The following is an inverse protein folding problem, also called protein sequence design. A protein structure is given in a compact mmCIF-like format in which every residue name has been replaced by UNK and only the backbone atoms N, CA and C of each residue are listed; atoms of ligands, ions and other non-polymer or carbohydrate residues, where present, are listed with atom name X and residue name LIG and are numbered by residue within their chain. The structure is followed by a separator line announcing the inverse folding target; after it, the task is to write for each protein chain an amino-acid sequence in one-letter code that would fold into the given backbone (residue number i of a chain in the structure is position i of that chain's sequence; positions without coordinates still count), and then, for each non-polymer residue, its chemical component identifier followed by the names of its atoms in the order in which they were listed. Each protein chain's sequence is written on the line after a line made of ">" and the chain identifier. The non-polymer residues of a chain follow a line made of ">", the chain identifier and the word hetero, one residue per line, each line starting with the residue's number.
data_IF_308212940114
#
_entry.id   IF_308212940114
#
_cell.length_a   1.000
_cell.length_b   1.000
_cell.length_c   1.000
_cell.angle_alpha   90.00
_cell.angle_beta   90.00
_cell.angle_gamma   90.00
#
_symmetry.space_group_name_H-M   'P 1'
#
loop_
_entity.id
_entity.type
_entity.pdbx_description
1 polymer ?
#
# COMPACT_ATOMS: atom_id res chain seq x y z
N UNK A 1 17.99 44.55 -27.59
CA UNK A 1 16.88 43.40 -27.68
C UNK A 1 16.92 42.35 -26.69
N UNK A 2 16.58 42.11 -25.83
CA UNK A 2 17.02 41.32 -25.07
C UNK A 2 15.53 40.60 -24.52
N UNK A 3 14.93 39.26 -25.39
CA UNK A 3 13.56 38.73 -25.17
C UNK A 3 14.32 38.09 -23.77
N UNK A 4 13.49 38.62 -22.86
CA UNK A 4 12.98 37.28 -21.84
C UNK A 4 12.22 36.45 -21.70
N UNK A 5 12.29 35.44 -21.88
CA UNK A 5 11.33 34.07 -22.06
C UNK A 5 10.74 34.17 -20.98
N UNK A 6 9.51 34.03 -21.08
CA UNK A 6 8.27 33.57 -19.71
C UNK A 6 9.17 32.41 -18.74
N UNK A 7 9.60 32.49 -17.52
CA UNK A 7 9.76 31.28 -16.67
C UNK A 7 8.30 31.12 -16.57
N UNK A 8 8.10 29.62 -17.45
CA UNK A 8 6.87 29.23 -17.31
C UNK A 8 7.14 27.70 -16.51
N UNK A 9 7.82 28.27 -14.67
CA UNK A 9 7.36 27.04 -13.94
C UNK A 9 5.65 26.83 -13.58
N UNK A 10 5.22 26.41 -14.03
CA UNK A 10 4.27 25.54 -14.05
C UNK A 10 4.47 24.53 -13.35
N UNK A 11 4.96 24.48 -11.86
CA UNK A 11 4.97 23.46 -11.34
C UNK A 11 3.54 23.26 -10.87
N UNK A 12 2.92 22.58 -12.05
CA UNK A 12 1.29 21.86 -11.57
C UNK A 12 1.89 20.77 -10.09
N UNK A 13 1.39 21.30 -9.06
CA UNK A 13 1.71 20.45 -7.98
C UNK A 13 0.65 19.91 -7.66
N UNK A 14 0.50 18.44 -7.55
CA UNK A 14 -0.80 17.52 -7.59
C UNK A 14 -1.46 18.22 -6.40
N UNK A 15 -2.75 18.92 -7.08
CA UNK A 15 -3.58 19.33 -5.84
C UNK A 15 -4.71 17.63 -4.97
N UNK A 16 -4.32 17.53 -3.78
CA UNK A 16 -5.04 16.48 -3.05
C UNK A 16 -6.12 16.63 -3.30
N UNK A 17 -6.64 15.48 -3.76
CA UNK A 17 -8.72 15.37 -3.94
C UNK A 17 -9.22 15.60 -2.23
N UNK A 18 -10.38 15.85 -2.77
CA UNK A 18 -11.48 15.89 -1.23
C UNK A 18 -11.25 14.50 -0.74
N UNK A 19 -11.86 14.03 0.38
CA UNK A 19 -12.13 12.69 1.03
C UNK A 19 -13.53 12.14 0.61
N UNK A 20 -14.21 12.75 -0.23
CA UNK A 20 -15.64 12.24 -0.81
C UNK A 20 -15.78 11.88 -1.78
N UNK A 21 -14.16 10.94 -2.45
CA UNK A 21 -14.35 10.26 -3.91
C UNK A 21 -14.77 9.53 -3.84
N UNK A 22 -15.96 9.05 -4.75
CA UNK A 22 -16.19 7.48 -5.18
C UNK A 22 -14.67 6.68 -5.99
N UNK A 23 -14.97 5.18 -5.56
CA UNK A 23 -13.98 4.52 -6.03
C UNK A 23 -13.37 4.60 -7.26
N UNK A 24 -13.93 5.25 -8.15
CA UNK A 24 -13.31 5.45 -9.42
C UNK A 24 -13.29 6.61 -9.67
N UNK A 25 -13.40 7.73 -9.14
CA UNK A 25 -12.72 9.20 -8.67
C UNK A 25 -11.34 8.60 -8.10
N UNK A 26 -11.52 8.12 -6.83
CA UNK A 26 -9.94 7.33 -6.13
C UNK A 26 -9.00 7.05 -7.16
N UNK A 27 -9.91 5.87 -7.79
CA UNK A 27 -8.90 5.31 -9.27
C UNK A 27 -7.98 6.19 -9.84
N UNK A 28 -8.70 7.51 -10.22
CA UNK A 28 -8.40 8.53 -11.28
C UNK A 28 -7.29 9.40 -10.41
N UNK A 29 -7.47 9.64 -9.13
CA UNK A 29 -6.65 10.61 -8.59
C UNK A 29 -4.98 9.73 -8.14
N UNK A 30 -5.64 8.64 -8.00
CA UNK A 30 -4.20 7.62 -7.38
C UNK A 30 -3.21 7.78 -8.66
N UNK A 31 -4.01 7.54 -9.49
CA UNK A 31 -3.00 7.34 -11.32
C UNK A 31 -2.24 8.90 -11.42
N UNK A 32 -3.18 10.01 -11.06
CA UNK A 32 -2.78 11.62 -11.46
C UNK A 32 -1.49 12.01 -10.39
N UNK A 33 -2.11 11.43 -9.34
CA UNK A 33 -0.81 11.38 -8.46
C UNK A 33 0.43 10.44 -8.57
N UNK A 34 0.25 8.87 -9.08
CA UNK A 34 1.31 8.27 -9.53
C UNK A 34 2.31 9.11 -10.13
N UNK A 35 1.51 9.87 -11.41
CA UNK A 35 2.36 10.52 -12.12
C UNK A 35 3.57 11.23 -11.81
N UNK A 36 2.95 12.16 -10.83
CA UNK A 36 3.78 13.14 -10.53
C UNK A 36 4.84 12.63 -9.97
N UNK A 37 5.10 11.42 -9.08
CA UNK A 37 5.94 10.71 -8.75
C UNK A 37 7.19 10.20 -9.42
N UNK A 38 8.24 10.92 -9.30
CA UNK A 38 9.84 10.69 -10.53
C UNK A 38 10.34 9.22 -9.64
N UNK A 39 9.77 8.58 -10.81
CA UNK A 39 10.07 6.80 -10.72
C UNK A 39 10.09 6.41 -12.23
N UNK A 40 10.57 5.66 -12.52
CA UNK A 40 11.00 5.01 -13.98
C UNK A 40 9.84 3.60 -14.02
N UNK A 41 8.47 3.43 -14.09
CA UNK A 41 7.40 2.63 -14.31
C UNK A 41 6.91 2.96 -15.47
N UNK A 42 6.33 2.05 -15.99
CA UNK A 42 5.17 2.22 -17.26
C UNK A 42 4.36 1.92 -16.62
N UNK A 43 3.73 3.14 -16.55
CA UNK A 43 2.24 3.50 -15.65
C UNK A 43 1.19 2.98 -16.48
N UNK A 44 1.20 3.45 -17.52
CA UNK A 44 0.72 3.35 -18.55
C UNK A 44 -0.31 1.62 -19.08
N UNK A 45 1.11 0.44 -18.68
CA UNK A 45 0.50 -0.51 -18.76
C UNK A 45 0.10 -0.73 -16.89
N UNK A 46 0.31 -0.17 -16.27
CA UNK A 46 -0.16 -0.68 -14.76
C UNK A 46 -1.99 -0.90 -14.89
N UNK A 47 -2.51 -1.59 -14.19
CA UNK A 47 -3.87 -1.93 -13.97
C UNK A 47 -3.99 -1.26 -12.50
N UNK A 48 -4.72 -0.17 -12.34
CA UNK A 48 -5.09 0.02 -10.86
C UNK A 48 -6.46 -0.10 -10.48
N UNK A 49 -6.84 -0.19 -9.39
CA UNK A 49 -7.62 -0.73 -9.02
C UNK A 49 -8.02 -0.61 -7.99
N UNK A 50 -9.16 -0.32 -7.27
CA UNK A 50 -9.68 0.23 -5.66
C UNK A 50 -10.59 -1.28 -4.90
N UNK A 51 -10.33 -1.94 -3.96
CA UNK A 51 -10.92 -3.00 -3.52
C UNK A 51 -11.50 -3.08 -2.30
N UNK A 52 -12.65 -3.07 -2.44
CA UNK A 52 -13.75 -3.04 -1.26
C UNK A 52 -12.93 -4.19 -0.25
N UNK A 53 -12.43 -5.54 -1.10
CA UNK A 53 -11.78 -6.25 -0.18
C UNK A 53 -10.72 -6.47 0.57
N UNK A 54 -9.98 -5.40 0.36
CA UNK A 54 -8.87 -5.23 0.76
C UNK A 54 -8.48 -5.18 2.26
N UNK A 55 -7.90 -5.91 3.29
CA UNK A 55 -8.06 -5.30 5.16
C UNK A 55 -6.85 -5.22 5.57
N UNK A 56 -5.43 -5.54 4.98
CA UNK A 56 -4.42 -6.62 5.70
C UNK A 56 -3.07 -5.35 5.26
N UNK A 57 -3.27 -4.97 4.21
CA UNK A 57 -2.38 -4.07 3.56
C UNK A 57 -3.62 -2.59 2.65
N UNK A 58 -2.95 -2.03 2.69
CA UNK A 58 -3.57 -0.41 2.13
C UNK A 58 -3.31 -0.67 0.83
N UNK A 59 -2.42 -1.01 -0.13
CA UNK A 59 -1.86 -1.44 -1.08
C UNK A 59 -1.65 -2.49 -1.61
N UNK A 60 -1.30 -2.98 -2.98
CA UNK A 60 -0.66 -4.47 -3.02
C UNK A 60 -0.35 -4.11 -4.48
N UNK A 61 1.13 -4.26 -5.03
CA UNK A 61 1.25 -4.70 -6.66
C UNK A 61 2.16 -5.93 -6.73
N UNK A 62 1.91 -5.60 -8.39
CA UNK A 62 2.66 -6.69 -9.07
C UNK A 62 2.30 -7.17 -10.17
N UNK A 63 3.20 -8.51 -10.42
CA UNK A 63 2.48 -9.06 -12.27
C UNK A 63 1.75 -10.02 -11.91
N UNK A 64 0.53 -10.56 -12.53
CA UNK A 64 -0.44 -11.44 -12.59
C UNK A 64 -0.66 -11.50 -13.81
N UNK A 65 -0.19 -12.91 -14.14
CA UNK A 65 -0.39 -13.56 -15.56
C UNK A 65 0.47 -12.78 -17.03
N UNK A 66 1.10 -11.69 -16.51
CA UNK A 66 1.60 -10.87 -17.18
C UNK A 66 1.59 -9.86 -17.23
N UNK A 67 0.53 -8.99 -16.51
CA UNK A 67 -0.05 -7.51 -16.27
C UNK A 67 0.34 -6.58 -15.52
N UNK A 68 0.79 -6.17 -15.40
CA UNK A 68 1.25 -5.19 -13.95
C UNK A 68 0.08 -4.52 -13.38
N UNK A 69 0.05 -4.80 -12.27
CA UNK A 69 -1.31 -4.04 -11.25
C UNK A 69 -0.59 -3.14 -10.10
N UNK A 70 -1.33 -2.25 -9.67
CA UNK A 70 -1.66 -1.98 -8.35
C UNK A 70 -3.11 -1.66 -7.98
N UNK A 71 -3.37 -2.27 -6.53
CA UNK A 71 -4.17 -2.44 -5.82
C UNK A 71 -4.33 -1.89 -4.49
N UNK A 72 -5.62 -0.58 -4.17
CA UNK A 72 -5.72 -0.09 -3.25
C UNK A 72 -7.02 -0.23 -2.62
N UNK A 73 -6.49 -0.22 -0.85
CA UNK A 73 -7.95 -0.48 -0.15
C UNK A 73 -8.87 0.34 0.19
N UNK A 74 -10.01 0.02 -0.73
CA UNK A 74 -11.27 1.45 -0.40
C UNK A 74 -11.28 1.35 1.15
N UNK A 75 -11.09 0.86 1.75
CA UNK A 75 -11.27 0.88 3.13
C UNK A 75 -9.79 1.35 4.53
N UNK A 76 -8.63 1.98 3.59
CA UNK A 76 -7.67 2.51 4.04
C UNK A 76 -8.38 3.76 3.84
N UNK A 77 -8.68 4.45 2.59
CA UNK A 77 -9.31 5.60 1.87
C UNK A 77 -10.13 6.01 2.94
N UNK A 78 -11.14 5.50 3.28
CA UNK A 78 -12.49 5.68 3.92
C UNK A 78 -11.77 5.55 5.21
N UNK A 79 -10.88 5.16 5.74
CA UNK A 79 -10.51 5.51 6.97
C UNK A 79 -9.70 6.64 7.53
N UNK A 80 -8.57 7.14 6.48
CA UNK A 80 -7.70 7.80 6.51
C UNK A 80 -7.93 9.40 5.65
N UNK A 81 -8.68 8.94 5.03
CA UNK A 81 -8.87 10.32 3.84
C UNK A 81 -7.90 10.10 2.96
N UNK A 82 -7.62 11.14 2.15
CA UNK A 82 -6.55 11.63 0.95
C UNK A 82 -5.40 12.08 1.85
N UNK A 83 -4.28 11.53 2.74
CA UNK A 83 -3.48 12.02 3.48
C UNK A 83 -1.99 11.21 3.10
N UNK A 84 -1.20 11.54 3.96
CA UNK A 84 0.26 11.61 3.42
C UNK A 84 0.32 9.47 3.72
N UNK A 85 -0.28 9.29 4.78
CA UNK A 85 0.09 7.56 5.22
C UNK A 85 -1.03 7.08 3.44
N UNK A 86 -1.99 7.52 2.78
CA UNK A 86 -2.06 7.02 1.79
C UNK A 86 -1.33 7.48 0.32
N UNK A 87 -0.59 8.38 0.61
CA UNK A 87 0.36 8.89 -0.74
C UNK A 87 1.38 7.71 -0.47
N UNK A 88 1.60 8.24 0.85
CA UNK A 88 2.64 6.91 1.12
C UNK A 88 2.58 5.54 0.35
N UNK A 89 1.52 5.04 0.39
CA UNK A 89 0.98 3.79 0.61
C UNK A 89 1.06 3.72 -1.46
N UNK A 90 0.69 4.78 -2.05
CA UNK A 90 1.15 4.65 -3.58
C UNK A 90 2.59 4.75 -4.07
N UNK A 91 3.12 5.34 -3.38
CA UNK A 91 4.87 5.22 -3.80
C UNK A 91 5.27 4.33 -3.28
N UNK A 92 4.81 3.48 -2.29
CA UNK A 92 5.18 1.73 -1.65
C UNK A 92 4.79 0.81 -2.74
N UNK A 93 3.52 1.42 -3.59
CA UNK A 93 2.97 0.10 -4.44
C UNK A 93 4.02 0.58 -5.92
N UNK A 94 3.98 1.60 -5.95
CA UNK A 94 5.46 2.03 -7.24
C UNK A 94 6.27 1.70 -7.28
N UNK A 95 7.30 1.30 -6.05
CA UNK A 95 8.24 0.83 -5.92
C UNK A 95 8.51 -0.88 -6.24
N UNK A 96 7.18 -1.19 -5.69
CA UNK A 96 6.72 -2.44 -5.84
C UNK A 96 7.34 -2.80 -7.73
N UNK A 97 6.34 -1.75 -8.49
CA UNK A 97 6.50 -2.48 -9.84
C UNK A 97 7.43 -2.14 -10.53
N UNK A 98 8.46 -1.33 -10.08
CA UNK A 98 9.96 -0.58 -10.33
C UNK A 98 10.61 -1.92 -10.26
N UNK A 99 10.69 -2.58 -8.72
CA UNK A 99 11.23 -4.04 -8.57
C UNK A 99 11.22 -5.03 -9.42
N UNK A 100 10.01 -4.98 -10.00
CA UNK A 100 9.27 -6.11 -10.90
C UNK A 100 9.72 -5.83 -12.20
N UNK A 101 9.70 -4.37 -12.72
CA UNK A 101 9.89 -3.94 -14.17
C UNK A 101 11.78 -4.71 -14.41
N UNK A 102 12.25 -4.03 -13.19
CA UNK A 102 13.61 -3.76 -13.64
C UNK A 102 14.43 -5.31 -13.00
N UNK A 103 13.77 -6.51 -12.10
CA UNK A 103 14.30 -7.12 -11.44
C UNK A 103 13.49 -8.68 -11.55
N UNK A 104 12.01 -8.52 -11.81
CA UNK A 104 11.22 -9.55 -12.11
C UNK A 104 11.08 -10.30 -10.17
N UNK A 105 11.46 -8.77 -9.06
CA UNK A 105 11.50 -9.56 -8.00
C UNK A 105 10.18 -8.84 -7.28
N UNK A 106 9.43 -9.20 -6.30
CA UNK A 106 8.29 -8.61 -5.48
C UNK A 106 8.83 -8.35 -3.80
N UNK A 107 9.86 -8.54 -3.36
CA UNK A 107 10.03 -8.44 -2.05
C UNK A 107 10.42 -7.27 -1.89
N UNK A 108 10.56 -7.11 -0.44
CA UNK A 108 11.00 -5.81 0.35
C UNK A 108 13.04 -5.76 0.50
N UNK A 109 13.42 -6.19 -0.47
CA UNK A 109 14.99 -6.44 -0.42
C UNK A 109 15.62 -5.36 -0.54
N UNK A 110 17.20 -5.33 -0.61
CA UNK A 110 17.93 -4.14 -0.17
C UNK A 110 17.50 -3.00 -1.07
N UNK A 111 17.46 -2.99 -2.31
CA UNK A 111 16.97 -2.38 -3.31
C UNK A 111 15.63 -1.71 -3.22
N UNK A 112 14.52 -2.70 -2.85
CA UNK A 112 13.49 -2.08 -2.58
C UNK A 112 13.40 -1.23 -1.40
N UNK A 113 14.40 -1.29 -0.49
CA UNK A 113 14.25 -0.21 0.58
C UNK A 113 15.34 0.75 0.58
N UNK A 114 15.93 0.63 -0.84
CA UNK A 114 17.03 1.78 -0.90
C UNK A 114 15.81 2.80 -1.78
N UNK A 115 15.20 2.61 -2.97
CA UNK A 115 14.37 2.96 -3.95
C UNK A 115 13.17 3.59 -2.78
N UNK A 116 12.29 2.89 -1.98
CA UNK A 116 11.69 3.15 -0.90
C UNK A 116 11.85 4.40 0.22
N UNK A 117 13.41 4.81 0.31
CA UNK A 117 13.89 5.81 0.88
C UNK A 117 14.19 7.07 0.04
N UNK A 118 14.44 6.76 -1.00
CA UNK A 118 14.43 8.00 -2.02
C UNK A 118 13.23 8.70 -2.73
N UNK A 119 12.12 8.08 -2.14
CA UNK A 119 11.11 8.76 -2.21
C UNK A 119 9.44 8.36 -1.53
N UNK A 120 10.38 8.58 -0.32
CA UNK A 120 9.71 8.51 1.12
C UNK A 120 8.34 7.74 1.23
N UNK A 121 9.12 6.02 0.57
CA UNK A 121 7.57 5.41 1.09
C UNK A 121 7.51 4.38 1.98
N UNK A 122 6.57 4.68 2.73
CA UNK A 122 7.08 4.08 4.57
C UNK A 122 6.39 2.37 4.14
N UNK A 123 7.19 1.56 4.46
CA UNK A 123 7.09 0.44 4.63
C UNK A 123 6.16 -0.52 5.17
N UNK A 124 5.62 0.29 6.32
CA UNK A 124 4.62 -0.08 7.76
C UNK A 124 3.37 0.66 7.04
N UNK A 125 2.11 0.12 7.10
CA UNK A 125 0.76 0.60 6.44
C UNK A 125 0.17 0.27 8.16
N UNK A 126 -0.29 1.72 8.49
CA UNK A 126 -0.70 2.00 9.60
C UNK A 126 -2.77 0.77 9.20
N UNK A 127 -2.79 0.83 10.76
CA UNK A 127 -4.17 -0.01 10.43
C UNK A 127 -5.43 0.67 10.22
N UNK A 128 -6.11 0.34 9.42
CA UNK A 128 -7.37 0.59 9.17
C UNK A 128 -8.86 0.16 9.38
N UNK A 129 -8.82 -1.19 9.62
CA UNK A 129 -9.86 -1.95 9.79
C UNK A 129 -10.34 -3.32 10.68
N UNK A 130 -9.32 -2.66 11.82
CA UNK A 130 -9.16 -3.31 12.98
C UNK A 130 -10.37 -3.80 13.58
N UNK A 131 -11.66 -2.92 13.45
CA UNK A 131 -13.36 -3.06 13.75
C UNK A 131 -13.97 -3.82 12.66
N UNK A 132 -13.50 -4.29 11.57
CA UNK A 132 -14.14 -5.36 11.26
C UNK A 132 -13.43 -6.46 11.53
N UNK A 133 -12.12 -6.78 12.36
CA UNK A 133 -11.82 -8.29 12.69
C UNK A 133 -12.56 -9.27 13.36
N UNK A 134 -12.58 -10.26 12.89
CA UNK A 134 -13.42 -11.53 13.56
C UNK A 134 -12.35 -12.50 14.29
N UNK A 135 -11.74 -12.32 14.29
CA UNK A 135 -10.47 -12.99 15.10
C UNK A 135 -9.01 -11.81 15.20
N UNK A 136 -8.37 -12.20 16.29
CA UNK A 136 -7.14 -11.54 16.86
C UNK A 136 -6.28 -12.74 16.94
N UNK A 137 -4.84 -12.85 16.40
CA UNK A 137 -3.80 -13.47 16.63
C UNK A 137 -2.85 -12.48 17.59
N UNK A 138 -2.88 -13.55 18.92
CA UNK A 138 -2.30 -12.43 20.44
C UNK A 138 -0.71 -13.46 20.05
N UNK A 139 0.28 -12.60 20.16
CA UNK A 139 1.39 -12.96 21.02
C UNK A 139 1.50 -13.53 22.31
N UNK A 140 1.37 -14.85 22.89
CA UNK A 140 1.62 -14.77 24.72
C UNK A 140 2.82 -14.50 24.86
N UNK A 141 3.49 -13.89 24.64
CA UNK A 141 5.35 -13.52 25.16
C UNK A 141 4.90 -11.40 25.56
N UNK A 142 4.23 -11.18 24.36
CA UNK A 142 4.13 -9.58 24.81
C UNK A 142 2.43 -9.01 24.12
N UNK A 143 1.40 -10.10 24.02
CA UNK A 143 0.08 -9.91 24.29
C UNK A 143 0.01 -9.19 23.01
N UNK A 144 1.20 -8.71 21.81
CA UNK A 144 0.62 -8.06 20.36
C UNK A 144 -0.47 -8.61 19.69
N UNK A 145 -1.68 -8.30 19.55
CA UNK A 145 -2.81 -8.61 18.84
C UNK A 145 -2.51 -8.19 17.19
N UNK A 146 -2.90 -8.97 16.61
CA UNK A 146 -2.73 -9.13 14.80
C UNK A 146 -4.01 -9.06 14.61
N UNK A 147 -4.86 -8.58 13.45
CA UNK A 147 -6.36 -8.92 13.34
C UNK A 147 -6.71 -9.63 12.04
N UNK A 148 -7.51 -10.41 12.16
CA UNK A 148 -7.99 -11.59 11.31
C UNK A 148 -9.65 -11.37 10.55
N UNK A 149 -9.53 -11.21 9.23
CA UNK A 149 -10.90 -10.94 8.99
C UNK A 149 -11.39 -12.67 8.07
N UNK A 150 -10.86 -13.68 8.50
CA UNK A 150 -11.26 -14.91 7.55
C UNK A 150 -10.95 -15.69 8.63
N UNK A 151 -11.35 -17.22 8.74
CA UNK A 151 -10.81 -18.36 9.32
C UNK A 151 -9.75 -18.83 8.29
N UNK A 152 -8.33 -18.21 9.03
CA UNK A 152 -7.31 -18.70 8.21
C UNK A 152 -6.50 -19.95 8.61
N UNK A 153 -5.21 -20.43 7.84
CA UNK A 153 -4.97 -21.87 8.84
C UNK A 153 -4.23 -21.55 9.95
N UNK A 154 -4.11 -20.18 10.40
CA UNK A 154 -3.05 -20.26 11.50
C UNK A 154 -4.37 -19.63 12.56
N UNK A 155 -5.91 -18.98 12.01
CA UNK A 155 -7.00 -19.58 12.89
C UNK A 155 -7.51 -20.71 13.57
N UNK A 156 -7.29 -21.46 12.37
CA UNK A 156 -7.82 -23.00 12.78
C UNK A 156 -6.78 -23.73 13.54
N UNK A 157 -5.64 -23.57 12.95
CA UNK A 157 -4.47 -24.37 14.18
C UNK A 157 -3.45 -23.37 13.73
N UNK A 158 -3.09 -22.71 15.29
CA UNK A 158 -2.16 -21.77 15.75
C UNK A 158 -0.52 -22.49 16.06
N UNK A 159 -1.03 -23.74 16.29
CA UNK A 159 0.16 -24.50 17.23
C UNK A 159 1.40 -24.70 16.03
N UNK A 160 1.59 -24.62 15.10
CA UNK A 160 2.92 -24.67 14.10
C UNK A 160 3.45 -23.53 14.28
N UNK A 161 2.49 -22.28 14.24
CA UNK A 161 2.84 -21.05 14.00
C UNK A 161 3.61 -19.96 15.34
N UNK A 162 4.42 -18.92 14.79
CA UNK A 162 5.28 -18.34 15.75
C UNK A 162 5.05 -17.17 15.45
N UNK A 163 5.04 -15.82 16.25
CA UNK A 163 4.71 -14.55 16.76
C UNK A 163 5.83 -13.69 15.64
N UNK A 164 5.46 -12.94 14.44
CA UNK A 164 6.11 -12.20 14.06
C UNK A 164 7.07 -11.42 14.90
N UNK A 165 6.70 -10.99 16.55
CA UNK A 165 7.31 -9.76 17.26
C UNK A 165 8.64 -10.89 17.99
N UNK A 166 8.23 -11.77 18.85
CA UNK A 166 8.69 -12.70 19.61
C UNK A 166 8.81 -13.60 18.85
N UNK A 167 8.85 -14.38 17.93
CA UNK A 167 8.69 -15.52 17.89
C UNK A 167 8.31 -17.07 18.54
N UNK A 168 7.60 -16.18 19.20
CA UNK A 168 6.65 -16.92 20.40
C UNK A 168 5.06 -17.91 19.50
N UNK A 169 4.56 -18.37 20.67
CA UNK A 169 3.50 -18.88 20.68
C UNK A 169 2.55 -18.23 20.45
N UNK A 170 1.15 -19.02 19.45
CA UNK A 170 0.10 -17.34 19.26
C UNK A 170 -1.47 -18.13 19.75
N UNK A 171 -2.25 -17.31 20.38
CA UNK A 171 -3.62 -17.78 20.98
C UNK A 171 -3.96 -17.05 20.03
N UNK A 172 -5.45 -17.46 19.31
CA UNK A 172 -6.42 -17.16 19.02
C UNK A 172 -7.49 -16.99 19.96
N UNK A 173 -7.74 -15.04 19.71
CA UNK A 173 -9.17 -14.61 20.24
C UNK A 173 -10.37 -14.46 19.04
N UNK A 174 -11.69 -14.56 19.38
CA UNK A 174 -12.38 -13.87 18.68
C UNK A 174 -12.74 -12.45 18.81
N UNK A 175 -12.88 -11.93 17.98
CA UNK A 175 -13.52 -10.50 18.13
C UNK A 175 -14.36 -9.90 18.94
#
# INVERSE_FOLDING_TARGET
>A
MTFRLPDTDDDEQFERPGDDLSPNELKGAIREYAETVDIDVPLDEVEIQVSKRLRRAAGKAGKKNGDLFMRFAWKAYQSWGWNDDFEGTIRHELVHIWEYVNFDKGGHGRRFKRKARELDAPRHCPSFANEEARWFLVCEACGKKTPRFKRSKIVENPGPYRSGCCRARIRVEDA
#
